data_IF_687842460650
#
_entry.id   IF_687842460650
#
_cell.length_a   1.000
_cell.length_b   1.000
_cell.length_c   1.000
_cell.angle_alpha   90.00
_cell.angle_beta   90.00
_cell.angle_gamma   90.00
#
_symmetry.space_group_name_H-M   'P 1'
#
loop_
_entity.id
_entity.type
_entity.pdbx_description
1 polymer ?
#
# COMPACT_ATOMS: atom_id res chain seq x y z
N UNK A 1 14.72 24.35 9.54
CA UNK A 1 14.07 23.67 9.08
C UNK A 1 12.60 23.54 8.44
N UNK A 2 11.46 23.66 9.43
CA UNK A 2 10.35 23.83 9.25
C UNK A 2 9.94 24.81 7.45
N UNK A 3 10.59 25.82 7.62
CA UNK A 3 9.89 27.58 6.82
C UNK A 3 10.91 26.77 5.19
N UNK A 4 11.99 25.18 5.30
CA UNK A 4 12.53 24.96 3.92
C UNK A 4 11.25 23.94 3.03
N UNK A 5 11.19 23.25 4.00
CA UNK A 5 9.93 21.91 4.02
C UNK A 5 8.71 22.89 2.77
N UNK A 6 8.06 23.69 3.48
CA UNK A 6 7.15 24.59 2.65
C UNK A 6 7.27 24.99 1.44
N UNK A 7 8.67 25.04 0.82
CA UNK A 7 9.42 25.58 -0.58
C UNK A 7 9.09 24.17 -1.65
N UNK A 8 9.13 23.10 -0.83
CA UNK A 8 9.56 21.76 -1.50
C UNK A 8 8.29 21.43 -1.94
N UNK A 9 8.14 21.00 -3.77
CA UNK A 9 6.95 20.87 -4.03
C UNK A 9 6.35 18.89 -3.22
N UNK A 10 5.14 19.21 -3.43
CA UNK A 10 4.95 18.02 -2.44
C UNK A 10 5.59 16.18 -3.60
N UNK A 11 5.75 16.71 -4.91
CA UNK A 11 5.96 15.38 -5.41
C UNK A 11 7.53 15.09 -5.54
N UNK A 12 8.07 16.26 -5.19
CA UNK A 12 9.88 15.87 -4.42
C UNK A 12 9.48 15.28 -3.46
N UNK A 13 9.07 15.71 -2.06
CA UNK A 13 8.97 14.87 -1.15
C UNK A 13 8.21 13.43 -1.37
N UNK A 14 7.57 13.16 -2.14
CA UNK A 14 6.89 11.67 -2.52
C UNK A 14 7.91 10.81 -2.76
N UNK A 15 8.71 11.39 -4.04
CA UNK A 15 9.57 10.83 -4.70
C UNK A 15 11.06 10.37 -4.20
N UNK A 16 11.50 11.11 -3.08
CA UNK A 16 12.92 11.34 -2.31
C UNK A 16 11.99 10.13 -1.05
N UNK A 17 10.73 10.29 -0.27
CA UNK A 17 10.51 9.01 0.38
C UNK A 17 10.51 7.67 -0.40
N UNK A 18 9.81 7.54 -1.37
CA UNK A 18 9.83 6.77 -2.39
C UNK A 18 11.17 5.60 -2.18
N UNK A 19 12.32 6.71 -2.71
CA UNK A 19 13.19 6.15 -2.68
C UNK A 19 14.08 5.55 -1.64
N UNK A 20 14.05 6.27 -0.36
CA UNK A 20 14.24 5.85 0.86
C UNK A 20 13.71 4.66 1.60
N UNK A 21 11.90 4.57 1.25
CA UNK A 21 11.24 3.26 1.44
C UNK A 21 11.74 2.17 0.71
N UNK A 22 12.15 2.48 -0.70
CA UNK A 22 12.80 1.31 -1.79
C UNK A 22 13.84 0.67 -1.11
N UNK A 23 15.00 1.83 -0.50
CA UNK A 23 16.56 1.30 -0.17
C UNK A 23 16.14 1.04 1.03
N UNK A 24 15.17 1.11 1.90
CA UNK A 24 14.97 0.82 3.48
C UNK A 24 14.06 -0.59 3.47
N UNK A 25 12.91 -0.97 2.16
CA UNK A 25 12.52 -2.56 2.00
C UNK A 25 13.92 -3.20 1.59
N UNK A 26 14.84 -2.93 0.74
CA UNK A 26 15.67 -3.69 -0.06
C UNK A 26 16.83 -3.99 1.29
N UNK A 27 17.14 -3.76 2.21
CA UNK A 27 17.65 -3.26 3.35
C UNK A 27 17.47 -4.73 4.10
N UNK A 28 16.10 -4.57 4.60
CA UNK A 28 15.13 -5.30 5.67
C UNK A 28 15.23 -6.99 4.97
N UNK A 29 15.11 -7.21 3.40
CA UNK A 29 14.77 -8.29 2.70
C UNK A 29 16.75 -8.98 2.88
N UNK A 30 17.47 -8.22 3.83
CA UNK A 30 18.61 -8.79 3.45
C UNK A 30 19.13 -9.44 5.21
N UNK A 31 18.55 -8.84 5.82
CA UNK A 31 18.36 -9.17 7.32
C UNK A 31 18.17 -10.59 6.96
N UNK A 32 19.20 -11.92 7.76
CA UNK A 32 18.82 -12.91 8.06
C UNK A 32 18.21 -13.33 9.53
N UNK A 33 17.55 -14.34 9.70
CA UNK A 33 17.01 -14.35 11.39
C UNK A 33 18.10 -15.54 11.20
N UNK A 34 19.17 -14.70 12.77
CA UNK A 34 20.17 -15.52 13.07
C UNK A 34 20.52 -15.80 14.45
N UNK A 35 18.78 -15.66 15.35
CA UNK A 35 18.83 -15.86 16.56
C UNK A 35 19.01 -14.11 17.70
N UNK A 36 19.84 -13.54 17.28
CA UNK A 36 19.63 -12.36 17.46
C UNK A 36 18.35 -11.34 17.54
N UNK A 37 17.78 -11.09 19.00
CA UNK A 37 16.55 -10.57 18.87
C UNK A 37 15.83 -9.32 18.07
N UNK A 38 17.17 -8.47 18.05
CA UNK A 38 16.75 -7.24 16.52
C UNK A 38 16.54 -7.45 15.49
N UNK A 39 17.58 -8.53 14.84
CA UNK A 39 17.13 -9.30 13.55
C UNK A 39 16.04 -10.05 13.21
N UNK A 40 15.27 -10.63 14.15
CA UNK A 40 14.01 -11.08 14.54
C UNK A 40 12.60 -9.59 13.82
N UNK A 41 13.09 -8.60 14.66
CA UNK A 41 11.92 -7.74 14.45
C UNK A 41 12.01 -7.19 13.26
N UNK A 42 13.53 -6.89 12.42
CA UNK A 42 14.20 -6.40 11.19
C UNK A 42 13.67 -7.11 10.33
N UNK A 43 13.89 -8.54 9.85
CA UNK A 43 13.45 -9.19 9.35
C UNK A 43 12.13 -9.54 9.39
N UNK A 44 10.77 -9.39 10.41
CA UNK A 44 9.65 -9.32 10.25
C UNK A 44 9.06 -7.71 9.80
N UNK A 45 10.09 -6.60 9.74
CA UNK A 45 9.41 -5.65 9.34
C UNK A 45 10.31 -6.04 7.46
N UNK A 46 10.82 -6.55 7.49
CA UNK A 46 11.05 -6.89 5.59
C UNK A 46 9.56 -7.81 5.08
N UNK A 47 9.06 -8.49 5.84
CA UNK A 47 7.52 -8.78 5.89
C UNK A 47 7.08 -8.10 5.01
N UNK A 48 6.46 -7.51 6.21
CA UNK A 48 5.64 -6.21 5.78
C UNK A 48 5.86 -5.55 4.95
N UNK A 49 7.10 -5.03 4.20
CA UNK A 49 7.31 -4.28 3.84
C UNK A 49 7.46 -5.45 1.90
N UNK A 50 7.71 -6.29 2.33
CA UNK A 50 7.38 -7.61 0.91
C UNK A 50 5.92 -7.61 0.56
N UNK A 51 5.10 -7.19 1.44
CA UNK A 51 3.81 -7.84 1.34
C UNK A 51 2.95 -6.30 0.77
N UNK A 52 1.94 -6.48 -0.25
CA UNK A 52 1.40 -5.16 -0.70
C UNK A 52 0.75 -4.65 -0.02
N UNK A 53 -0.10 -5.05 1.09
CA UNK A 53 -0.73 -4.23 2.64
C UNK A 53 0.09 -3.05 2.90
N UNK A 54 0.96 -2.82 3.02
CA UNK A 54 1.60 -1.36 3.49
C UNK A 54 1.76 -0.55 2.29
N UNK A 55 1.72 -1.10 0.77
CA UNK A 55 1.60 -0.21 -0.30
C UNK A 55 0.86 0.49 -0.39
N UNK A 56 -0.53 -0.40 -0.43
CA UNK A 56 -1.86 0.25 -0.40
C UNK A 56 -2.25 1.16 1.03
N UNK A 57 -1.50 0.90 2.22
CA UNK A 57 -1.76 1.80 3.17
C UNK A 57 -1.09 3.23 2.58
N UNK A 58 0.16 3.34 2.05
CA UNK A 58 1.12 4.57 2.22
C UNK A 58 0.36 5.25 0.83
N UNK A 59 -0.11 4.38 -0.32
CA UNK A 59 -1.17 5.18 -1.37
C UNK A 59 -2.26 5.79 -1.24
N UNK A 60 -2.79 5.08 0.04
CA UNK A 60 -4.42 5.97 0.56
C UNK A 60 -3.96 6.97 0.98
N UNK A 61 -2.64 7.02 2.01
CA UNK A 61 -2.69 8.28 2.52
C UNK A 61 -1.97 9.01 1.75
N UNK A 62 -1.16 9.07 1.00
CA UNK A 62 -0.82 10.06 -0.24
C UNK A 62 -2.36 10.58 -1.19
N UNK A 63 -2.77 9.93 -1.41
CA UNK A 63 -4.22 10.23 -1.89
C UNK A 63 -5.15 10.78 -0.97
N UNK A 64 -5.22 10.13 0.39
CA UNK A 64 -6.53 10.53 0.57
C UNK A 64 -6.66 12.16 1.49
N UNK A 65 -5.15 12.65 1.85
CA UNK A 65 -4.75 14.33 2.06
C UNK A 65 -3.94 15.13 1.33
N UNK A 66 -4.36 14.33 -0.13
CA UNK A 66 -3.45 15.35 -1.16
C UNK A 66 -4.98 16.24 -1.87
N UNK A 67 -4.31 17.49 -2.22
CA UNK A 67 -5.39 18.98 -2.78
C UNK A 67 -6.22 18.57 -3.63
N UNK A 68 -5.63 17.64 -4.86
CA UNK A 68 -6.14 17.94 -6.40
C UNK A 68 -5.75 16.70 -6.94
N UNK A 69 -6.51 15.96 -7.78
CA UNK A 69 -6.53 14.95 -8.90
C UNK A 69 -4.78 15.01 -9.40
N UNK A 70 -4.29 15.77 -9.89
CA UNK A 70 -3.37 15.97 -10.72
C UNK A 70 -2.01 15.94 -9.51
N UNK A 71 -2.23 16.33 -7.76
CA UNK A 71 -1.16 16.54 -7.18
C UNK A 71 -1.48 14.49 -6.73
N UNK A 72 -2.32 13.72 -6.70
CA UNK A 72 -2.53 12.69 -6.71
C UNK A 72 -1.98 12.26 -7.33
N UNK A 73 -2.14 12.02 -8.25
CA UNK A 73 -1.60 11.30 -9.59
C UNK A 73 0.42 11.38 -9.64
N UNK A 74 0.83 12.91 -9.36
CA UNK A 74 1.97 12.77 -9.45
C UNK A 74 2.78 12.39 -8.63
N UNK A 75 2.37 12.51 -7.01
CA UNK A 75 2.80 11.91 -5.85
C UNK A 75 2.36 10.60 -5.98
N UNK A 76 2.17 9.56 -6.03
CA UNK A 76 1.37 8.32 -5.88
C UNK A 76 2.20 8.01 -6.88
N UNK A 77 2.57 8.20 -8.62
CA UNK A 77 3.40 7.62 -9.36
C UNK A 77 4.88 7.78 -9.01
N UNK A 78 5.34 9.33 -8.45
CA UNK A 78 6.96 9.39 -8.50
C UNK A 78 6.91 8.68 -6.77
N UNK A 79 6.17 8.45 -6.20
CA UNK A 79 6.47 7.59 -4.96
C UNK A 79 6.91 6.09 -5.55
N UNK A 80 5.60 5.31 -6.03
CA UNK A 80 6.04 3.74 -6.46
C UNK A 80 7.55 3.99 -7.38
N UNK A 81 7.50 4.80 -8.62
CA UNK A 81 8.19 4.55 -9.05
C UNK A 81 10.03 4.94 -8.51
N UNK A 82 10.08 5.95 -7.43
CA UNK A 82 11.36 6.23 -6.85
C UNK A 82 11.24 5.05 -5.48
N UNK A 83 10.36 4.18 -5.21
CA UNK A 83 10.70 3.23 -4.65
C UNK A 83 11.16 2.33 -5.19
N UNK A 84 10.20 1.70 -6.38
CA UNK A 84 10.74 0.29 -7.43
C UNK A 84 12.04 0.76 -7.76
N UNK A 85 12.60 1.88 -8.13
CA UNK A 85 13.95 1.81 -8.62
C UNK A 85 15.00 1.66 -7.62
N UNK A 86 14.60 2.29 -6.80
CA UNK A 86 15.63 2.56 -5.86
C UNK A 86 15.78 0.88 -4.97
N UNK A 87 14.64 0.15 -4.82
CA UNK A 87 15.00 -1.56 -4.32
C UNK A 87 15.71 -2.18 -5.53
N UNK A 88 15.62 -2.11 -6.81
CA UNK A 88 15.95 -2.41 -7.75
C UNK A 88 17.44 -2.32 -7.92
N UNK A 89 17.53 -1.51 -8.06
CA UNK A 89 19.12 -0.82 -7.80
C UNK A 89 20.19 -0.97 -6.76
N UNK A 90 19.66 -1.11 -5.93
CA UNK A 90 20.32 -1.55 -4.46
C UNK A 90 20.61 -3.16 -4.72
N UNK A 91 19.51 -3.78 -5.33
CA UNK A 91 19.62 -5.11 -5.38
C UNK A 91 20.97 -5.18 -6.76
N UNK A 92 20.75 -4.76 -7.87
CA UNK A 92 21.83 -4.83 -8.75
C UNK A 92 23.05 -4.74 -8.41
N UNK A 93 23.12 -3.38 -8.03
CA UNK A 93 24.64 -2.72 -7.47
C UNK A 93 25.39 -3.52 -6.37
N UNK A 94 24.27 -4.33 -5.19
CA UNK A 94 25.38 -4.88 -4.31
C UNK A 94 25.14 -6.41 -4.16
N UNK A 95 24.05 -7.03 -5.09
CA UNK A 95 23.78 -8.59 -5.46
C UNK A 95 24.42 -8.99 -7.20
N UNK A 96 24.59 -7.90 -7.92
CA UNK A 96 24.52 -8.75 -8.93
C UNK A 96 23.62 -9.10 -9.86
N UNK A 97 22.17 -8.95 -8.95
CA UNK A 97 21.36 -9.58 -9.57
C UNK A 97 19.94 -8.32 -9.79
N UNK A 98 19.46 -8.97 -10.48
CA UNK A 98 18.26 -7.65 -11.32
C UNK A 98 17.19 -8.96 -12.09
N UNK A 99 15.92 -9.08 -11.26
CA UNK A 99 15.06 -9.88 -11.44
C UNK A 99 13.87 -9.07 -12.44
N UNK A 100 13.98 -9.16 -13.99
CA UNK A 100 13.43 -8.16 -14.85
C UNK A 100 11.63 -8.90 -15.01
N UNK A 101 12.05 -10.28 -14.91
CA UNK A 101 10.71 -10.52 -14.88
C UNK A 101 9.28 -9.66 -13.57
N UNK A 102 9.85 -9.21 -12.54
CA UNK A 102 9.96 -8.75 -11.24
C UNK A 102 9.22 -7.25 -11.45
N UNK A 103 10.54 -6.74 -12.03
CA UNK A 103 10.75 -5.38 -12.17
C UNK A 103 9.82 -4.93 -12.88
N UNK A 104 9.31 -5.98 -14.14
CA UNK A 104 8.37 -5.18 -15.22
C UNK A 104 6.53 -5.51 -14.50
N UNK A 105 6.52 -6.67 -13.73
CA UNK A 105 5.23 -6.77 -13.18
C UNK A 105 5.06 -5.73 -12.49
N UNK A 106 5.35 -5.29 -11.43
CA UNK A 106 5.99 -3.93 -9.88
C UNK A 106 5.56 -2.82 -10.68
N UNK A 107 6.42 -2.85 -11.95
CA UNK A 107 6.47 -1.41 -12.80
C UNK A 107 5.34 -1.41 -13.38
N UNK A 108 4.34 -2.86 -13.91
CA UNK A 108 3.41 -2.12 -14.64
C UNK A 108 2.12 -1.66 -13.43
N UNK A 109 2.35 -2.40 -12.14
CA UNK A 109 1.49 -2.11 -10.86
C UNK A 109 1.59 -0.20 -10.06
N UNK A 110 3.15 -0.02 -10.81
CA UNK A 110 3.29 1.60 -10.17
C UNK A 110 2.55 2.29 -11.54
N UNK A 111 2.41 2.42 -12.62
CA UNK A 111 2.01 2.98 -13.37
C UNK A 111 0.60 2.81 -13.44
N UNK A 112 -0.18 2.28 -13.72
CA UNK A 112 -1.72 1.99 -12.99
C UNK A 112 -2.08 2.72 -11.03
N UNK A 113 -1.28 2.47 -10.58
CA UNK A 113 -1.06 2.64 -9.10
C UNK A 113 -1.78 4.77 -9.03
N UNK A 114 -1.62 5.26 -9.90
CA UNK A 114 -1.95 7.22 -9.73
C UNK A 114 -3.25 6.69 -10.10
N UNK A 115 -3.81 5.89 -11.18
CA UNK A 115 -5.50 5.87 -11.23
C UNK A 115 -6.09 5.63 -10.08
N UNK A 116 -5.77 4.48 -9.51
CA UNK A 116 -5.79 3.86 -7.74
C UNK A 116 -6.17 4.91 -6.97
N UNK A 117 -4.76 5.31 -6.85
CA UNK A 117 -4.97 6.81 -5.95
C UNK A 117 -6.08 8.04 -6.29
N UNK A 118 -6.19 8.17 -7.39
CA UNK A 118 -7.42 9.37 -8.25
C UNK A 118 -8.72 8.73 -7.58
N UNK A 119 -8.84 7.39 -7.65
CA UNK A 119 -10.15 6.87 -7.02
C UNK A 119 -10.27 7.01 -5.89
N UNK A 120 -9.46 6.56 -4.98
CA UNK A 120 -9.32 7.40 -3.68
C UNK A 120 -9.22 8.24 -2.97
N UNK A 121 -8.87 9.74 -3.93
CA UNK A 121 -9.16 10.66 -3.37
C UNK A 121 -10.74 10.95 -3.89
N UNK A 122 -11.28 10.86 -4.71
CA UNK A 122 -12.63 10.70 -5.41
C UNK A 122 -13.49 10.07 -4.06
N UNK A 123 -12.96 8.66 -3.04
CA UNK A 123 -14.02 8.29 -2.33
C UNK A 123 -13.67 9.17 -0.86
N UNK A 124 -12.34 9.95 -1.32
CA UNK A 124 -12.41 10.44 0.58
C UNK A 124 -13.62 12.07 0.24
N UNK A 125 -13.19 12.69 -0.89
CA UNK A 125 -13.97 14.46 -1.31
C UNK A 125 -14.94 13.90 -1.58
N UNK A 126 -15.20 12.89 -2.29
CA UNK A 126 -17.07 12.80 -3.04
C UNK A 126 -17.90 12.24 -1.97
N UNK A 127 -19.18 12.96 -1.04
CA UNK A 127 -19.96 12.49 -0.64
C UNK A 127 -21.09 11.77 -0.51
N UNK A 128 -21.33 11.20 -2.00
CA UNK A 128 -22.24 10.17 -2.69
C UNK A 128 -20.82 9.18 -2.97
N UNK A 129 -20.22 8.75 -3.45
CA UNK A 129 -19.24 8.04 -3.88
C UNK A 129 -18.51 7.45 -2.53
N UNK A 130 -18.42 8.58 -1.13
CA UNK A 130 -17.88 8.28 -0.25
C UNK A 130 -18.63 6.63 0.53
N UNK A 131 -19.89 6.09 0.21
CA UNK A 131 -20.42 4.49 0.55
C UNK A 131 -19.90 3.87 -0.09
N UNK A 132 -19.24 3.77 -1.09
CA UNK A 132 -18.94 2.94 -2.14
C UNK A 132 -17.70 2.54 -2.57
N UNK A 133 -16.78 3.59 -3.11
CA UNK A 133 -15.48 3.53 -3.46
C UNK A 133 -14.65 3.23 -2.26
N UNK A 134 -14.40 3.62 -0.95
CA UNK A 134 -13.73 3.16 0.13
C UNK A 134 -13.45 1.42 0.30
N UNK A 135 -14.74 0.96 -0.05
CA UNK A 135 -14.76 -0.61 -0.29
C UNK A 135 -13.57 -1.39 -0.88
N UNK A 136 -12.96 -0.79 -2.14
CA UNK A 136 -11.95 -0.81 -3.02
C UNK A 136 -10.63 -1.21 -2.28
N UNK A 137 -9.97 -0.26 -1.95
CA UNK A 137 -8.27 -0.22 -0.88
C UNK A 137 -8.86 -0.98 0.63
N UNK A 138 -10.33 -1.04 1.12
CA UNK A 138 -10.65 -1.45 2.15
C UNK A 138 -10.80 -3.04 2.00
N UNK A 139 -11.55 -3.84 0.98
CA UNK A 139 -11.75 -4.87 0.23
C UNK A 139 -10.88 -5.88 0.21
N UNK A 140 -9.76 -4.73 -0.47
CA UNK A 140 -8.37 -5.68 -0.90
C UNK A 140 -7.14 -6.01 0.37
N UNK A 141 -7.37 -5.18 1.40
CA UNK A 141 -7.17 -5.30 2.32
C UNK A 141 -7.07 -6.64 3.44
N UNK A 142 -8.50 -6.42 3.34
CA UNK A 142 -9.57 -7.71 4.37
C UNK A 142 -9.40 -8.82 3.63
N UNK A 143 -9.28 -9.09 2.33
CA UNK A 143 -8.81 -10.23 1.50
C UNK A 143 -7.51 -10.31 1.39
N UNK A 144 -6.66 -9.76 2.10
CA UNK A 144 -4.98 -10.08 1.80
C UNK A 144 -5.21 -10.61 4.21
N UNK A 145 -5.51 -9.47 4.61
CA UNK A 145 -6.07 -10.13 6.07
C UNK A 145 -6.29 -11.45 6.64
N UNK A 146 -7.34 -12.11 5.90
CA UNK A 146 -8.52 -12.66 6.16
C UNK A 146 -8.30 -14.09 5.02
N UNK A 147 -7.92 -15.01 5.47
CA UNK A 147 -8.48 -16.58 4.94
C UNK A 147 -9.94 -16.90 4.75
N UNK A 148 -11.06 -16.35 4.04
CA UNK A 148 -12.66 -16.54 3.59
C UNK A 148 -12.73 -17.74 2.72
N UNK A 149 -13.07 -19.18 3.23
CA UNK A 149 -13.44 -20.14 2.93
C UNK A 149 -15.35 -19.94 3.03
N UNK A 150 -16.03 -21.16 2.85
CA UNK A 150 -16.75 -21.19 2.72
C UNK A 150 -17.84 -21.84 4.28
N UNK A 151 -17.00 -22.61 5.11
CA UNK A 151 -16.96 -22.87 6.11
C UNK A 151 -16.10 -22.47 7.32
N UNK A 152 -15.16 -21.33 6.89
CA UNK A 152 -13.70 -20.66 8.13
C UNK A 152 -13.23 -19.54 7.67
N UNK A 153 -13.07 -18.35 8.26
CA UNK A 153 -12.56 -17.90 8.24
C UNK A 153 -11.26 -18.06 9.97
N UNK A 154 -10.26 -17.46 8.76
CA UNK A 154 -9.20 -17.15 9.89
C UNK A 154 -7.94 -16.19 9.41
N UNK A 155 -7.45 -15.65 10.62
CA UNK A 155 -6.38 -14.34 10.18
C UNK A 155 -5.25 -14.88 9.53
N UNK A 156 -4.87 -14.52 8.15
CA UNK A 156 -3.79 -14.78 7.62
C UNK A 156 -3.05 -13.56 8.04
N UNK A 157 -2.83 -12.77 8.00
CA UNK A 157 -2.26 -11.68 8.69
C UNK A 157 -2.71 -10.45 9.03
N UNK A 158 -1.63 -10.10 10.32
CA UNK A 158 -2.64 -9.42 11.76
C UNK A 158 -2.57 -8.09 10.66
N UNK A 159 -1.56 -7.74 10.31
CA UNK A 159 -0.91 -6.25 10.08
C UNK A 159 -1.87 -5.66 9.05
N UNK A 160 -2.03 -6.51 8.22
CA UNK A 160 -2.93 -6.33 6.93
C UNK A 160 -4.51 -6.00 7.71
N UNK A 161 -5.19 -6.71 8.27
CA UNK A 161 -6.63 -6.25 10.05
C UNK A 161 -6.25 -5.03 10.28
N UNK A 162 -4.77 -4.89 10.81
CA UNK A 162 -4.19 -3.54 11.40
C UNK A 162 -4.55 -2.33 10.46
N UNK A 163 -3.80 -2.49 9.12
CA UNK A 163 -3.92 -1.40 8.03
C UNK A 163 -5.46 -1.23 7.68
N UNK A 164 -6.10 -2.06 7.39
CA UNK A 164 -7.53 -2.38 7.19
C UNK A 164 -8.37 -1.36 8.41
N UNK A 165 -8.02 -1.71 9.29
CA UNK A 165 -8.70 -0.64 10.50
C UNK A 165 -7.97 0.76 10.35
N UNK A 166 -6.98 1.07 10.09
CA UNK A 166 -6.57 2.32 9.67
C UNK A 166 -7.12 3.23 8.45
N UNK A 167 -7.29 2.38 7.47
CA UNK A 167 -8.43 2.66 6.45
C UNK A 167 -9.64 3.05 6.90
N UNK A 168 -10.11 2.16 7.62
CA UNK A 168 -12.05 2.64 7.92
C UNK A 168 -11.38 4.11 9.38
N UNK A 169 -10.52 4.26 9.20
CA UNK A 169 -10.52 5.30 10.42
C UNK A 169 -10.32 6.93 9.60
N UNK A 170 -9.50 6.55 8.24
CA UNK A 170 -9.40 7.33 7.07
C UNK A 170 -10.30 7.50 6.26
N UNK A 171 -11.51 6.71 6.36
CA UNK A 171 -12.15 7.01 5.38
C UNK A 171 -13.68 7.06 6.19
N UNK A 172 -13.61 6.99 7.29
CA UNK A 172 -14.80 7.75 8.20
C UNK A 172 -15.36 9.06 8.09
N UNK A 173 -16.77 9.09 8.16
CA UNK A 173 -17.81 10.41 8.18
C UNK A 173 -18.83 9.89 8.77
N UNK A 174 -19.80 8.83 8.74
CA UNK A 174 -20.45 8.49 9.52
C UNK A 174 -20.58 7.09 10.09
N UNK A 175 -21.39 6.70 11.18
CA UNK A 175 -21.64 5.30 11.73
C UNK A 175 -22.12 4.82 9.96
N UNK A 176 -23.36 5.50 9.71
CA UNK A 176 -24.38 5.03 8.36
C UNK A 176 -23.22 4.41 7.14
N UNK A 177 -22.33 4.97 7.11
CA UNK A 177 -21.57 5.09 5.92
C UNK A 177 -20.44 4.36 6.15
N UNK A 178 -19.73 4.35 7.45
CA UNK A 178 -18.78 2.99 7.63
C UNK A 178 -19.67 1.57 7.70
N UNK A 179 -20.53 1.34 8.42
CA UNK A 179 -21.35 -0.25 8.36
C UNK A 179 -21.46 -0.77 6.83
N UNK A 180 -22.39 0.82 5.66
CA UNK A 180 -22.30 0.25 4.40
C UNK A 180 -20.46 -0.26 4.03
N UNK A 181 -19.56 0.58 3.81
CA UNK A 181 -18.38 0.60 3.49
C UNK A 181 -17.94 -0.80 4.05
N UNK A 182 -17.83 -1.16 5.68
CA UNK A 182 -17.44 -2.48 5.20
C UNK A 182 -18.49 -3.80 5.19
N UNK A 183 -19.61 -4.38 4.93
CA UNK A 183 -20.22 -4.65 3.86
C UNK A 183 -19.59 -4.73 2.52
N UNK A 184 -19.53 -3.80 1.95
CA UNK A 184 -19.14 -3.68 0.72
C UNK A 184 -17.60 -4.30 0.45
N UNK A 185 -16.47 -4.00 1.75
CA UNK A 185 -15.44 -4.88 1.80
C UNK A 185 -15.22 -5.98 1.76
N UNK A 186 -15.91 -6.87 2.69
CA UNK A 186 -16.38 -8.08 2.60
C UNK A 186 -16.58 -8.71 1.04
N UNK A 187 -17.69 -7.88 0.46
CA UNK A 187 -18.20 -8.40 -1.13
C UNK A 187 -16.41 -8.23 -1.77
N UNK A 188 -16.21 -6.90 -1.58
CA UNK A 188 -14.31 -7.01 -2.42
C UNK A 188 -13.94 -8.20 -1.81
N UNK A 189 -12.98 -7.96 -0.73
CA UNK A 189 -12.67 -9.18 -0.39
C UNK A 189 -12.84 -10.57 -0.77
N UNK A 190 -14.41 -11.11 -0.98
CA UNK A 190 -14.30 -12.56 -1.44
C UNK A 190 -13.98 -12.26 -2.95
N UNK A 191 -14.75 -11.28 -3.80
CA UNK A 191 -14.18 -11.06 -5.36
C UNK A 191 -13.14 -11.00 -5.16
N UNK A 192 -12.01 -10.98 -4.71
CA UNK A 192 -10.69 -10.77 -4.87
C UNK A 192 -10.10 -12.13 -4.41
N UNK A 193 -10.38 -12.97 -3.78
CA UNK A 193 -10.40 -13.87 -3.03
C UNK A 193 -10.32 -15.56 -4.35
N UNK A 194 -11.51 -15.40 -4.91
CA UNK A 194 -11.84 -15.77 -6.07
C UNK A 194 -11.18 -15.89 -7.36
N UNK A 195 -10.33 -14.40 -7.69
CA UNK A 195 -9.90 -13.91 -9.22
C UNK A 195 -8.51 -13.70 -8.75
N UNK A 196 -8.32 -13.74 -7.45
CA UNK A 196 -6.23 -13.53 -6.95
C UNK A 196 -5.29 -14.74 -8.11
N UNK A 197 -4.71 -14.72 -8.93
CA UNK A 197 -3.98 -15.67 -8.96
C UNK A 197 -2.78 -15.67 -8.38
N UNK A 198 -2.72 -14.54 -7.17
CA UNK A 198 -1.53 -14.17 -6.39
C UNK A 198 -2.08 -14.73 -4.88
N UNK A 199 -1.47 -15.49 -4.21
CA UNK A 199 -1.90 -16.32 -2.90
C UNK A 199 -0.50 -16.10 -2.49
N UNK A 200 -0.34 -15.62 -1.41
CA UNK A 200 0.53 -14.92 -0.51
C UNK A 200 0.81 -15.88 0.97
#
# INVERSE_FOLDING_TARGET
MIKLIRKIPGFVLSLVFGILLGAIAKYLDTVSVDGHWGNYILSYSGDIFTRPGIWVLIGTILAAYSKTLLRVALNTFLFFIGMLISYYVYSAYLFGFFPTSYFLLWGSIAIVSPFLAMIVWIAKNDPRLAFVLPALPMGLLLGLSLGIGLFYVYVSYIEELMMYMVLGIIFYKTGKQMAIVVILSFVVAIIFGLYSPIQF
#
